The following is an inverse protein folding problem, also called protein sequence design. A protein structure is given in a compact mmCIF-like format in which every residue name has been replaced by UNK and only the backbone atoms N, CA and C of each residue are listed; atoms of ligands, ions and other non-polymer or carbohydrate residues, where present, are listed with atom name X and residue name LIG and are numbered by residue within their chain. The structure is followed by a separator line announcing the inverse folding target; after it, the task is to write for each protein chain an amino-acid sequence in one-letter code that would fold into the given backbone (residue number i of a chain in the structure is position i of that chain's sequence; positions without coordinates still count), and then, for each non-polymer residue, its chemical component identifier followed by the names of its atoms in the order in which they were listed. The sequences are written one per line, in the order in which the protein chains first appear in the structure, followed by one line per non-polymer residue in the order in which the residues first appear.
data_IF_616869039668
#
_entry.id   IF_616869039668
#
_cell.length_a   1.000
_cell.length_b   1.000
_cell.length_c   1.000
_cell.angle_alpha   90.00
_cell.angle_beta   90.00
_cell.angle_gamma   90.00
#
_symmetry.space_group_name_H-M   'P 1'
#
loop_
_entity.id
_entity.type
_entity.pdbx_description
1 polymer ?
#
# COMPACT_ATOMS: atom_id res chain seq x y z
N UNK A 1 3.49 37.24 7.27
CA UNK A 1 4.38 36.35 7.49
C UNK A 1 5.44 35.60 6.84
N UNK A 2 6.50 35.45 6.56
CA UNK A 2 7.55 34.41 5.51
C UNK A 2 7.45 32.89 5.48
N UNK A 3 7.81 32.55 4.64
CA UNK A 3 8.15 31.25 4.95
C UNK A 3 8.90 30.85 5.94
N UNK A 4 10.07 31.47 5.81
CA UNK A 4 11.22 31.13 6.83
C UNK A 4 10.78 31.45 8.20
N UNK A 5 10.03 32.81 8.54
CA UNK A 5 8.85 32.90 10.05
C UNK A 5 8.27 31.71 10.54
N UNK A 6 7.28 31.45 9.59
CA UNK A 6 6.42 30.29 9.66
C UNK A 6 7.22 28.94 10.07
N UNK A 7 8.11 28.84 9.00
CA UNK A 7 8.88 27.30 8.83
C UNK A 7 9.26 26.89 10.77
N UNK A 8 10.07 28.16 11.28
CA UNK A 8 10.31 28.67 11.97
C UNK A 8 9.83 28.06 13.41
N UNK A 9 8.55 29.10 13.27
CA UNK A 9 7.15 28.94 14.58
C UNK A 9 6.78 27.78 14.37
N UNK A 10 6.80 26.63 13.28
CA UNK A 10 5.65 25.37 12.83
C UNK A 10 6.67 24.45 13.56
N UNK A 11 7.87 24.69 13.29
CA UNK A 11 9.07 23.36 13.99
C UNK A 11 9.04 23.66 15.35
N UNK A 12 8.54 24.53 15.78
CA UNK A 12 9.12 24.80 17.67
C UNK A 12 7.81 23.93 18.52
N UNK A 13 6.56 24.55 17.23
CA UNK A 13 5.39 23.53 17.76
C UNK A 13 5.06 22.45 17.93
N UNK A 14 5.42 21.75 16.51
CA UNK A 14 5.70 20.26 16.52
C UNK A 14 7.14 19.86 17.23
N UNK A 15 7.85 20.39 18.57
CA UNK A 15 8.80 19.79 19.08
C UNK A 15 8.39 18.57 19.74
N UNK A 16 7.71 17.93 19.78
CA UNK A 16 7.21 16.46 20.24
C UNK A 16 7.39 15.44 18.84
N UNK A 17 7.05 15.92 17.03
CA UNK A 17 7.38 15.30 16.47
C UNK A 17 8.58 14.94 15.80
N UNK A 18 9.13 13.48 16.02
CA UNK A 18 10.86 13.47 15.56
C UNK A 18 11.03 13.37 14.19
N UNK A 19 9.97 14.06 13.41
CA UNK A 19 10.36 15.10 11.57
C UNK A 19 9.95 16.13 11.92
N UNK A 20 9.74 17.09 13.29
CA UNK A 20 8.81 18.10 12.29
C UNK A 20 9.44 18.92 11.55
N UNK A 21 11.19 18.96 11.30
CA UNK A 21 11.35 20.27 10.23
C UNK A 21 10.85 19.38 8.66
N UNK A 22 10.87 18.24 8.46
CA UNK A 22 10.68 17.28 7.12
C UNK A 22 8.71 17.78 6.83
N UNK A 23 8.20 17.42 8.31
CA UNK A 23 7.15 17.69 8.23
C UNK A 23 6.49 19.25 7.64
N UNK A 24 6.87 20.19 8.30
CA UNK A 24 6.64 21.35 7.83
C UNK A 24 7.15 21.54 6.40
N UNK A 25 8.49 21.44 5.83
CA UNK A 25 8.44 21.51 4.42
C UNK A 25 7.57 20.60 3.48
N UNK A 26 6.90 19.52 3.89
CA UNK A 26 5.78 18.76 3.14
C UNK A 26 4.78 19.49 3.58
N UNK A 27 3.89 20.15 4.26
CA UNK A 27 3.10 21.05 4.25
C UNK A 27 3.21 22.54 3.17
N UNK A 28 4.09 22.94 3.49
CA UNK A 28 4.89 24.19 2.22
C UNK A 28 4.41 23.48 0.98
N UNK A 29 5.58 22.60 0.68
CA UNK A 29 5.63 22.18 -0.81
C UNK A 29 3.76 22.03 -1.41
N UNK A 30 3.36 21.07 -0.25
CA UNK A 30 1.75 21.06 -0.63
C UNK A 30 0.96 22.16 -0.87
N UNK A 31 1.63 23.00 -0.16
CA UNK A 31 0.09 23.88 0.24
C UNK A 31 0.34 25.17 -1.05
N UNK A 32 1.98 25.21 -1.42
CA UNK A 32 2.55 26.09 -2.03
C UNK A 32 2.54 25.84 -3.59
N UNK A 33 2.34 24.64 -3.84
CA UNK A 33 2.78 23.60 -5.09
C UNK A 33 3.84 24.05 -5.97
N UNK A 34 5.10 24.31 -4.66
CA UNK A 34 6.62 24.52 -4.84
C UNK A 34 7.77 23.55 -4.37
N UNK A 35 8.41 22.95 -5.01
CA UNK A 35 9.43 21.74 -4.73
C UNK A 35 10.15 22.47 -3.44
N UNK A 36 10.51 21.80 -2.96
CA UNK A 36 12.21 21.81 -1.85
C UNK A 36 12.93 22.83 -2.30
N UNK A 37 13.27 22.97 -3.43
CA UNK A 37 14.44 23.66 -3.86
C UNK A 37 14.16 24.96 -3.55
N UNK A 38 13.05 25.25 -3.99
CA UNK A 38 12.16 26.41 -4.73
C UNK A 38 11.79 27.13 -3.01
N UNK A 39 11.74 26.25 -2.00
CA UNK A 39 11.72 26.94 -0.81
C UNK A 39 12.66 27.28 0.06
N UNK A 40 13.74 26.52 -0.53
CA UNK A 40 15.25 27.16 -0.14
C UNK A 40 15.56 28.19 -0.61
N UNK A 41 15.21 28.65 -1.67
CA UNK A 41 15.58 29.73 -2.41
C UNK A 41 15.22 31.05 -2.39
N UNK A 42 13.60 31.05 -1.54
CA UNK A 42 12.24 32.34 -1.65
C UNK A 42 12.09 31.96 0.29
N UNK A 43 13.04 32.10 0.91
CA UNK A 43 12.22 31.74 2.12
C UNK A 43 11.51 33.24 3.03
N UNK A 44 12.07 33.97 2.25
CA UNK A 44 11.39 35.72 2.65
C UNK A 44 10.29 36.11 1.78
N UNK A 45 9.50 34.55 0.64
CA UNK A 45 8.28 35.07 0.51
C UNK A 45 7.28 35.11 1.24
N UNK A 46 6.05 36.22 0.91
CA UNK A 46 4.86 36.23 1.81
C UNK A 46 3.90 35.19 1.75
N UNK A 47 3.84 34.59 2.73
CA UNK A 47 2.34 33.74 3.12
C UNK A 47 1.09 34.62 2.64
N UNK A 48 0.13 33.74 1.79
CA UNK A 48 -1.14 34.51 1.75
C UNK A 48 -2.16 33.79 2.80
N UNK A 49 -3.01 35.16 3.20
CA UNK A 49 -3.99 34.42 4.67
C UNK A 49 -4.98 32.64 4.40
N UNK A 50 -5.27 32.37 3.08
CA UNK A 50 -5.60 31.54 3.06
C UNK A 50 -4.44 30.41 3.01
N UNK A 51 -3.32 30.43 2.68
CA UNK A 51 -2.15 29.67 2.70
C UNK A 51 -1.91 29.27 4.71
N UNK A 52 -1.78 30.43 4.95
CA UNK A 52 -1.54 30.62 6.51
C UNK A 52 -2.58 30.02 7.14
N UNK A 53 -3.83 29.79 7.06
CA UNK A 53 -4.82 29.26 7.59
C UNK A 53 -4.85 27.59 6.96
N UNK A 54 -4.52 27.51 5.78
CA UNK A 54 -4.61 25.76 5.39
C UNK A 54 -3.18 25.32 6.49
N UNK A 55 -1.87 25.92 6.65
CA UNK A 55 -0.38 25.72 6.90
C UNK A 55 -1.13 25.67 8.51
N UNK A 56 -2.08 26.55 9.23
CA UNK A 56 -2.02 26.78 10.87
C UNK A 56 -3.14 25.15 11.00
N UNK A 57 -3.81 24.98 10.23
CA UNK A 57 -4.94 23.71 10.38
C UNK A 57 -3.93 22.61 10.21
N UNK A 58 -3.22 22.27 9.05
CA UNK A 58 -2.23 21.17 8.97
C UNK A 58 -1.00 20.73 10.55
N UNK A 59 -0.88 22.08 10.85
CA UNK A 59 0.36 22.26 11.83
C UNK A 59 -0.54 21.56 13.19
N UNK A 60 -1.80 22.01 13.67
CA UNK A 60 -2.58 21.64 14.44
C UNK A 60 -2.97 20.52 14.31
N UNK A 61 -3.11 19.69 13.59
CA UNK A 61 -3.59 18.36 13.17
C UNK A 61 -2.06 17.48 13.20
N UNK A 62 -1.38 17.99 13.02
CA UNK A 62 0.19 16.94 13.24
C UNK A 62 0.25 16.83 14.94
N UNK A 63 -0.33 17.95 15.36
CA UNK A 63 0.04 17.90 16.67
C UNK A 63 -0.78 17.25 17.52
N UNK A 64 -1.75 16.20 16.93
CA UNK A 64 -2.51 15.06 17.36
C UNK A 64 -1.90 13.87 17.09
N UNK A 65 -0.26 13.68 16.44
CA UNK A 65 -0.21 12.90 15.64
C UNK A 65 -0.68 12.11 14.69
N UNK A 66 -1.58 12.80 13.86
CA UNK A 66 -2.10 12.57 12.54
C UNK A 66 -0.97 12.37 11.42
N UNK A 67 -0.75 11.31 10.42
CA UNK A 67 0.19 11.29 9.45
C UNK A 67 0.25 12.76 8.50
N UNK A 68 1.22 13.38 8.23
CA UNK A 68 1.39 13.80 6.92
C UNK A 68 0.81 13.69 5.97
N UNK A 69 0.57 12.36 5.49
CA UNK A 69 0.11 11.75 4.16
C UNK A 69 -1.48 12.35 4.36
N UNK A 70 -2.26 11.96 5.46
CA UNK A 70 -2.98 12.04 5.54
C UNK A 70 -4.28 13.45 5.88
N UNK A 71 -2.79 14.32 6.13
CA UNK A 71 -2.74 15.53 6.53
C UNK A 71 -3.02 16.26 4.68
N UNK A 72 -1.82 16.11 4.00
CA UNK A 72 -1.86 16.36 3.06
C UNK A 72 -2.79 15.75 1.55
N UNK A 73 -3.32 14.25 1.89
CA UNK A 73 -4.45 13.43 1.54
C UNK A 73 -3.15 12.34 0.29
N UNK A 74 -2.07 13.14 0.22
CA UNK A 74 -0.81 11.97 -0.51
C UNK A 74 0.18 11.56 0.16
N UNK A 75 0.95 10.45 -0.72
CA UNK A 75 1.87 9.73 -0.35
C UNK A 75 2.46 9.33 -1.62
N UNK A 76 3.94 9.38 -1.59
CA UNK A 76 4.52 9.27 -2.72
C UNK A 76 5.09 7.62 -2.35
N UNK A 77 4.65 6.88 -3.36
CA UNK A 77 5.34 5.34 -3.08
C UNK A 77 5.96 4.53 -4.77
N UNK A 78 6.88 3.95 -4.75
CA UNK A 78 7.37 3.25 -5.81
C UNK A 78 7.63 4.50 -7.06
N UNK A 79 7.98 5.51 -6.76
CA UNK A 79 8.18 6.64 -7.54
C UNK A 79 6.37 7.24 -7.83
N UNK A 80 5.63 7.10 -7.82
CA UNK A 80 4.29 7.32 -8.12
C UNK A 80 3.19 8.24 -6.63
N UNK A 81 2.32 9.01 -6.93
CA UNK A 81 1.88 10.13 -6.11
C UNK A 81 0.84 9.48 -5.81
N UNK A 82 0.27 9.32 -4.77
CA UNK A 82 -1.08 8.26 -4.28
C UNK A 82 -2.17 9.00 -3.39
N UNK A 83 -3.34 9.22 -3.82
CA UNK A 83 -4.12 9.35 -2.88
C UNK A 83 -4.15 8.37 -1.44
N UNK A 84 -4.33 9.22 -0.58
CA UNK A 84 -4.58 8.47 0.86
C UNK A 84 -5.50 9.51 1.39
N UNK A 85 -6.42 8.66 2.40
CA UNK A 85 -7.28 8.93 3.46
C UNK A 85 -7.01 8.06 4.70
N UNK A 86 -7.29 8.03 6.25
CA UNK A 86 -7.86 7.30 6.96
C UNK A 86 -8.69 6.08 6.86
N UNK A 87 -9.17 5.93 5.64
CA UNK A 87 -9.76 4.69 5.25
C UNK A 87 -8.49 3.77 4.58
N UNK A 88 -7.42 3.84 4.10
CA UNK A 88 -6.47 2.78 3.48
C UNK A 88 -5.00 3.33 4.46
N UNK A 89 -4.20 2.10 4.48
CA UNK A 89 -3.39 2.12 5.01
C UNK A 89 -2.05 2.87 4.07
N UNK A 90 -1.24 3.82 4.94
CA UNK A 90 -0.52 4.36 4.39
C UNK A 90 0.44 3.47 3.65
N UNK A 91 1.15 3.95 2.27
CA UNK A 91 2.01 2.86 1.00
C UNK A 91 3.30 2.99 2.14
N UNK A 92 4.03 1.97 2.55
CA UNK A 92 5.09 1.23 3.26
C UNK A 92 6.50 1.33 2.20
N UNK A 93 7.77 1.80 2.54
CA UNK A 93 8.97 1.72 1.22
C UNK A 93 8.69 -0.01 1.49
N UNK A 94 8.71 -0.72 2.58
CA UNK A 94 9.09 -2.27 2.64
C UNK A 94 8.13 -2.77 1.95
N UNK A 95 6.98 -2.39 1.31
CA UNK A 95 5.89 -3.26 0.17
C UNK A 95 6.65 -2.58 -1.16
N UNK A 96 7.46 -2.00 -1.68
CA UNK A 96 8.15 -2.08 -2.96
C UNK A 96 8.77 -3.58 -3.07
N UNK A 97 9.59 -3.88 -2.27
CA UNK A 97 9.70 -5.56 -2.91
C UNK A 97 8.72 -6.25 -3.53
N UNK A 98 7.13 -5.89 -2.57
CA UNK A 98 6.39 -6.87 -3.30
C UNK A 98 6.37 -6.24 -4.73
N UNK A 99 6.11 -5.03 -4.89
CA UNK A 99 5.89 -5.10 -6.30
C UNK A 99 7.23 -5.08 -7.38
N UNK A 100 8.58 -5.40 -7.05
CA UNK A 100 9.49 -5.71 -8.20
C UNK A 100 9.24 -6.74 -8.23
N UNK A 101 8.42 -7.77 -7.00
CA UNK A 101 8.61 -9.39 -7.28
C UNK A 101 7.77 -10.23 -8.47
N UNK A 102 6.80 -9.22 -7.91
CA UNK A 102 5.45 -8.91 -9.03
C UNK A 102 5.76 -8.91 -10.52
N UNK A 103 6.55 -7.74 -10.58
CA UNK A 103 7.07 -7.12 -12.24
C UNK A 103 7.90 -8.50 -12.75
N UNK A 104 8.87 -8.85 -11.81
CA UNK A 104 9.96 -9.86 -12.03
C UNK A 104 8.81 -11.55 -12.67
N UNK A 105 7.97 -11.33 -11.66
CA UNK A 105 7.75 -12.89 -12.28
C UNK A 105 6.34 -12.56 -13.58
N UNK A 106 5.69 -11.50 -13.44
CA UNK A 106 4.65 -10.97 -14.89
C UNK A 106 5.40 -11.24 -15.92
N UNK A 107 6.50 -10.48 -16.04
CA UNK A 107 7.76 -10.11 -17.07
C UNK A 107 7.91 -11.67 -17.58
N UNK A 108 8.89 -12.20 -16.94
CA UNK A 108 8.93 -13.86 -17.07
C UNK A 108 8.00 -14.42 -17.73
N UNK A 109 6.50 -14.72 -16.92
CA UNK A 109 5.65 -14.92 -17.46
C UNK A 109 5.26 -14.80 -18.64
N UNK A 110 5.42 -13.55 -19.29
CA UNK A 110 4.72 -12.67 -20.85
C UNK A 110 6.00 -13.54 -21.58
N UNK A 111 7.33 -13.25 -21.10
CA UNK A 111 8.47 -13.84 -21.95
C UNK A 111 8.30 -15.66 -22.25
N UNK A 112 7.90 -15.87 -21.47
CA UNK A 112 7.72 -17.64 -21.65
C UNK A 112 6.79 -18.32 -22.74
N UNK A 113 5.52 -17.17 -22.48
CA UNK A 113 4.30 -17.48 -22.81
C UNK A 113 3.57 -16.21 -23.19
N UNK A 114 4.30 -15.80 -24.42
CA UNK A 114 3.71 -14.19 -25.15
C UNK A 114 2.28 -14.22 -25.81
N UNK A 115 1.83 -15.44 -26.13
CA UNK A 115 0.66 -15.65 -26.40
C UNK A 115 -0.80 -16.03 -25.05
N UNK A 116 -0.17 -15.20 -23.90
CA UNK A 116 -1.25 -15.71 -22.97
C UNK A 116 -1.42 -14.44 -22.43
N UNK A 117 -2.55 -13.72 -21.97
CA UNK A 117 -2.92 -12.50 -21.21
C UNK A 117 -3.12 -13.10 -19.84
N UNK A 118 -2.19 -12.74 -18.76
CA UNK A 118 -2.22 -13.16 -17.76
C UNK A 118 -3.21 -12.21 -16.95
N UNK A 119 -3.78 -12.95 -16.00
CA UNK A 119 -4.64 -12.69 -14.48
C UNK A 119 -4.13 -12.39 -13.42
N UNK A 120 -4.04 -11.19 -12.71
CA UNK A 120 -3.58 -11.12 -11.44
C UNK A 120 -4.41 -10.33 -10.60
N UNK A 121 -4.41 -10.63 -9.11
CA UNK A 121 -5.20 -9.74 -8.26
C UNK A 121 -4.67 -9.32 -7.00
N UNK A 122 -4.74 -7.56 -7.03
CA UNK A 122 -4.45 -7.48 -5.46
C UNK A 122 -5.28 -7.63 -4.41
N UNK A 123 -4.67 -8.37 -3.81
CA UNK A 123 -5.47 -8.73 -2.94
C UNK A 123 -5.32 -8.14 -1.48
N UNK A 124 -6.54 -7.71 -0.89
CA UNK A 124 -6.58 -6.87 0.83
C UNK A 124 -5.73 -5.30 -0.23
N UNK A 125 -6.30 -4.64 -1.19
CA UNK A 125 -6.08 -4.07 -2.22
C UNK A 125 -5.39 -2.36 -1.59
N UNK A 126 -5.99 -1.99 -0.61
CA UNK A 126 -6.53 -0.41 0.02
C UNK A 126 -6.34 0.13 -0.85
N UNK A 127 -5.22 1.42 -0.93
CA UNK A 127 -4.87 2.49 -1.77
C UNK A 127 -5.11 1.49 -3.25
N UNK A 128 -4.85 0.39 -3.72
CA UNK A 128 -4.27 -0.09 -4.65
C UNK A 128 -2.83 0.35 -5.19
N UNK A 129 -1.98 0.75 -4.13
CA UNK A 129 -0.53 1.28 -4.57
C UNK A 129 0.11 -0.35 -4.98
N UNK A 130 0.02 -1.41 -4.63
CA UNK A 130 0.59 -2.27 -5.24
C UNK A 130 0.55 -2.69 -6.51
N UNK A 131 -0.94 -3.14 -7.00
CA UNK A 131 -1.17 -3.51 -8.29
C UNK A 131 -0.81 -2.11 -9.32
N UNK A 132 -1.47 -1.11 -8.91
CA UNK A 132 -1.06 0.04 -9.83
C UNK A 132 0.19 0.55 -10.00
N UNK A 133 1.30 0.44 -8.89
CA UNK A 133 2.59 0.34 -9.26
C UNK A 133 3.16 -0.63 -10.05
N UNK A 134 2.53 -2.21 -10.43
CA UNK A 134 2.83 -3.49 -10.97
C UNK A 134 2.43 -2.23 -12.09
N UNK A 135 1.28 -2.00 -12.40
CA UNK A 135 0.99 -2.40 -13.73
C UNK A 135 1.48 -0.57 -14.56
N UNK A 136 1.87 0.37 -13.53
CA UNK A 136 2.10 1.40 -14.42
C UNK A 136 3.54 1.25 -14.66
N UNK A 137 4.51 0.59 -13.65
CA UNK A 137 5.64 0.16 -14.49
C UNK A 137 5.81 -0.69 -15.89
N UNK A 138 5.25 -1.43 -15.87
CA UNK A 138 4.80 -2.55 -16.99
C UNK A 138 4.51 -1.64 -18.06
N UNK A 139 3.74 -0.78 -18.19
CA UNK A 139 3.23 0.78 -19.16
C UNK A 139 4.39 1.62 -19.64
N UNK A 140 5.15 2.05 -18.38
CA UNK A 140 5.97 3.13 -18.68
C UNK A 140 7.50 2.47 -18.42
N UNK A 141 8.06 1.52 -17.80
CA UNK A 141 9.53 1.04 -18.12
C UNK A 141 9.75 0.34 -18.95
N UNK A 142 8.36 -1.02 -18.83
CA UNK A 142 8.94 -2.73 -19.43
C UNK A 142 8.21 -2.04 -20.93
N UNK A 143 7.29 -0.96 -21.19
CA UNK A 143 6.78 -0.59 -22.39
C UNK A 143 6.07 -2.01 -22.91
N UNK A 144 5.17 -2.83 -22.07
CA UNK A 144 4.30 -4.13 -22.77
C UNK A 144 2.85 -3.10 -23.31
N UNK A 145 3.29 -3.67 -24.89
CA UNK A 145 1.77 -3.33 -25.17
C UNK A 145 0.86 -3.47 -24.52
N UNK A 146 -0.48 -2.74 -24.78
CA UNK A 146 -2.36 -2.57 -24.03
C UNK A 146 -2.41 -3.56 -24.11
N UNK A 147 -2.31 -4.70 -25.51
CA UNK A 147 -2.83 -6.05 -25.79
C UNK A 147 -2.27 -7.42 -25.21
N UNK A 148 -1.45 -7.02 -24.23
CA UNK A 148 -0.41 -8.15 -23.90
C UNK A 148 -0.27 -7.83 -21.81
N UNK A 149 -1.07 -6.77 -21.66
CA UNK A 149 -1.07 -6.19 -20.49
C UNK A 149 -2.08 -7.29 -19.61
N UNK A 150 -1.56 -7.52 -18.30
CA UNK A 150 -2.62 -8.66 -17.33
C UNK A 150 -3.18 -7.95 -16.97
N UNK A 151 -4.42 -8.52 -17.10
CA UNK A 151 -6.30 -8.26 -16.31
C UNK A 151 -5.68 -8.16 -14.71
N UNK A 152 -5.88 -6.94 -14.06
CA UNK A 152 -5.70 -6.74 -13.32
C UNK A 152 -7.30 -6.47 -11.98
N UNK A 153 -7.20 -7.66 -11.20
CA UNK A 153 -8.72 -7.31 -10.18
C UNK A 153 -8.27 -6.71 -9.11
N UNK A 154 -8.49 -5.53 -8.41
CA UNK A 154 -8.50 -5.05 -6.67
C UNK A 154 -9.89 -5.63 -6.13
N UNK A 155 -9.18 -6.38 -5.28
CA UNK A 155 -10.60 -7.00 -4.06
C UNK A 155 -9.83 -6.73 -2.44
N UNK A 156 -11.02 -6.20 -1.83
CA UNK A 156 -10.61 -5.37 -0.66
C UNK A 156 -11.95 -5.37 0.53
N UNK A 157 -11.88 -5.42 1.33
CA UNK A 157 -12.98 -5.80 1.96
C UNK A 157 -13.84 -4.89 2.33
N UNK A 158 -13.39 -3.51 2.67
CA UNK A 158 -13.76 -1.76 2.46
C UNK A 158 -14.23 -1.40 1.32
N UNK A 159 -15.14 -0.75 1.32
CA UNK A 159 -15.92 -0.10 -0.25
C UNK A 159 -14.81 1.09 -0.25
N UNK A 160 -14.43 1.61 1.16
CA UNK A 160 -14.12 3.05 1.03
C UNK A 160 -12.45 2.93 0.35
N UNK A 161 -11.80 1.89 0.71
CA UNK A 161 -10.47 2.10 -0.01
C UNK A 161 -10.36 1.38 -0.98
N UNK A 162 -11.31 0.60 -1.63
CA UNK A 162 -11.66 0.40 -3.06
C UNK A 162 -12.14 1.66 -4.13
N UNK A 163 -12.52 3.05 -3.51
CA UNK A 163 -13.15 3.73 -3.88
C UNK A 163 -11.59 5.33 -3.86
N UNK A 164 -10.59 4.67 -2.53
CA UNK A 164 -9.57 5.27 -3.31
C UNK A 164 -8.47 4.32 -4.14
N UNK A 165 -9.00 3.32 -4.50
CA UNK A 165 -7.80 2.62 -5.42
C UNK A 165 -8.92 3.09 -6.98
N UNK A 166 -9.82 3.53 -6.92
CA UNK A 166 -10.67 3.89 -8.33
C UNK A 166 -9.93 4.93 -8.24
N UNK A 167 -9.65 5.78 -7.24
CA UNK A 167 -9.21 7.19 -7.71
C UNK A 167 -7.57 7.47 -8.22
N UNK A 168 -6.80 6.95 -7.50
CA UNK A 168 -5.64 6.30 -7.79
C UNK A 168 -5.18 5.69 -9.40
N UNK A 169 -6.00 5.04 -9.53
CA UNK A 169 -6.34 4.17 -11.03
C UNK A 169 -6.66 5.01 -12.21
N UNK A 170 -7.68 5.75 -11.86
CA UNK A 170 -7.95 7.33 -12.86
C UNK A 170 -6.92 8.43 -12.76
N UNK A 171 -6.20 8.51 -12.22
CA UNK A 171 -5.22 9.50 -11.79
C UNK A 171 -4.00 8.86 -12.84
N UNK A 172 -3.31 7.72 -12.80
CA UNK A 172 -2.46 7.03 -12.64
C UNK A 172 -2.30 6.33 -13.84
N UNK A 173 -3.35 6.12 -14.33
CA UNK A 173 -3.39 5.11 -15.46
C UNK A 173 -3.96 5.83 -16.89
N UNK A 174 -3.66 5.70 -17.97
CA UNK A 174 -4.38 5.94 -19.36
C UNK A 174 -6.28 5.84 -18.98
N UNK A 175 -6.89 6.34 -19.76
CA UNK A 175 -8.24 5.61 -19.78
C UNK A 175 -8.67 4.33 -20.35
N UNK A 176 -7.82 4.07 -21.11
CA UNK A 176 -8.05 2.47 -21.81
C UNK A 176 -7.80 1.17 -20.73
N UNK A 177 -6.75 1.74 -20.21
CA UNK A 177 -5.89 0.42 -19.24
C UNK A 177 -7.02 0.69 -17.80
N UNK A 178 -7.49 2.11 -17.26
CA UNK A 178 -8.27 2.18 -16.41
C UNK A 178 -9.36 1.20 -16.32
N UNK A 179 -10.33 1.64 -17.52
CA UNK A 179 -11.50 1.01 -18.16
C UNK A 179 -12.20 -1.24 -17.94
N UNK A 180 -10.55 -1.73 -18.44
CA UNK A 180 -10.25 -3.00 -18.13
C UNK A 180 -9.64 -3.75 -16.63
N UNK A 181 -9.64 -2.53 -15.80
CA UNK A 181 -10.00 -2.70 -14.23
C UNK A 181 -10.72 -3.95 -13.53
N UNK A 182 -10.94 -4.44 -12.21
CA UNK A 182 -12.26 -4.51 -12.15
C UNK A 182 -11.80 -4.56 -10.38
N UNK A 183 -12.64 -4.33 -9.80
CA UNK A 183 -13.01 -3.60 -8.40
C UNK A 183 -13.65 -4.45 -7.55
N UNK A 184 -13.08 -5.31 -6.54
CA UNK A 184 -14.58 -6.20 -6.08
C UNK A 184 -14.54 -6.15 -4.59
N UNK A 185 -15.56 -5.52 -4.13
CA UNK A 185 -15.75 -5.81 -2.60
C UNK A 185 -16.28 -7.14 -1.99
N UNK A 186 -14.93 -7.62 -1.51
CA UNK A 186 -15.21 -9.05 -1.03
C UNK A 186 -14.49 -8.92 0.19
N UNK A 187 -14.96 -10.27 0.82
CA UNK A 187 -13.70 -11.01 2.31
C UNK A 187 -13.01 -11.85 1.55
N UNK A 188 -11.88 -11.97 1.33
CA UNK A 188 -10.72 -12.47 0.64
C UNK A 188 -11.88 -12.80 -0.84
N UNK A 189 -11.91 -14.19 -1.09
CA UNK A 189 -12.15 -14.87 -2.48
C UNK A 189 -13.79 -15.44 -2.08
N UNK A 190 -14.63 -14.57 -1.22
CA UNK A 190 -16.00 -15.11 -1.53
C UNK A 190 -16.84 -14.72 -2.47
N UNK A 191 -16.31 -13.27 -3.46
CA UNK A 191 -17.22 -12.89 -4.43
C UNK A 191 -16.29 -12.97 -5.28
N UNK A 192 -15.28 -13.97 -5.65
CA UNK A 192 -14.52 -14.46 -6.79
C UNK A 192 -14.96 -15.73 -7.30
N UNK A 193 -15.16 -15.72 -8.23
CA UNK A 193 -15.50 -16.90 -9.17
C UNK A 193 -14.14 -17.43 -10.09
N UNK A 194 -13.40 -16.78 -10.27
CA UNK A 194 -12.49 -17.16 -11.18
C UNK A 194 -11.08 -17.34 -10.84
N UNK A 195 -9.99 -17.73 -11.23
CA UNK A 195 -8.61 -18.12 -10.91
C UNK A 195 -7.76 -17.06 -11.88
N UNK A 196 -6.28 -17.24 -11.16
CA UNK A 196 -5.73 -16.20 -11.22
C UNK A 196 -3.81 -16.74 -11.80
N UNK A 197 -3.43 -15.90 -12.34
CA UNK A 197 -1.69 -16.28 -12.42
C UNK A 197 -0.91 -16.00 -11.72
N UNK A 198 -1.52 -14.55 -11.07
CA UNK A 198 -0.86 -14.32 -10.05
C UNK A 198 -2.02 -13.66 -8.95
N UNK A 199 -1.29 -13.52 -7.29
CA UNK A 199 -2.17 -13.20 -6.77
C UNK A 199 -1.03 -12.21 -5.64
N UNK A 200 -1.34 -10.82 -5.49
CA UNK A 200 -0.41 -10.21 -4.79
C UNK A 200 -1.32 -9.95 -3.69
N UNK A 201 -0.46 -9.75 -2.30
CA UNK A 201 -0.96 -9.15 -1.18
C UNK A 201 -0.33 -8.66 0.14
N UNK A 202 -0.85 -7.33 0.32
CA UNK A 202 -0.55 -6.94 2.11
C UNK A 202 -1.48 -6.96 2.84
N UNK A 203 -1.61 -8.31 3.15
CA UNK A 203 -2.66 -8.61 4.39
C UNK A 203 -2.48 -7.80 5.36
N UNK A 204 -3.16 -7.40 6.27
CA UNK A 204 -2.93 -7.13 7.85
C UNK A 204 -2.35 -8.48 8.32
N UNK A 205 -1.10 -8.27 8.84
CA UNK A 205 -0.39 -9.13 10.09
C UNK A 205 -0.29 -8.59 11.15
N UNK A 206 -0.42 -7.81 11.77
CA UNK A 206 0.24 -7.20 12.88
C UNK A 206 -0.74 -8.03 14.31
N UNK A 207 -0.16 -8.45 14.98
CA UNK A 207 -0.51 -8.83 16.59
C UNK A 207 -1.30 -7.94 17.05
N UNK A 208 -2.83 -8.24 17.24
CA UNK A 208 -4.30 -7.06 18.28
C UNK A 208 -3.43 -6.43 19.29
N UNK A 209 -2.54 -7.03 19.90
CA UNK A 209 -2.27 -6.15 21.45
C UNK A 209 -0.89 -5.10 20.79
N UNK A 210 -0.53 -5.24 19.48
CA UNK A 210 0.26 -4.51 19.03
C UNK A 210 0.34 -3.15 18.40
N UNK A 211 -0.98 -4.11 17.39
CA UNK A 211 -2.11 -2.85 17.07
C UNK A 211 -2.91 -1.84 18.23
N UNK A 212 -3.28 -2.36 18.89
CA UNK A 212 -3.42 -1.45 20.38
C UNK A 212 -3.01 -0.37 20.41
N UNK A 213 -1.58 -0.62 21.09
CA UNK A 213 -0.01 0.30 20.99
C UNK A 213 0.34 1.20 19.84
N UNK A 214 0.22 0.84 18.81
CA UNK A 214 0.71 1.51 17.74
C UNK A 214 -0.42 2.42 17.35
N UNK A 215 -1.23 2.48 17.56
CA UNK A 215 -2.53 3.15 17.07
C UNK A 215 -2.66 4.36 18.68
N UNK A 216 -1.82 4.56 19.92
CA UNK A 216 -2.21 5.34 20.78
C UNK A 216 -1.10 6.05 20.50
N UNK A 217 -0.79 6.53 19.70
CA UNK A 217 0.19 7.82 18.71
C UNK A 217 -0.85 8.64 17.66
N UNK A 218 -1.53 8.43 17.89
CA UNK A 218 -2.81 9.07 16.98
C UNK A 218 -2.37 9.31 15.98
N UNK A 219 -1.72 8.43 15.18
CA UNK A 219 -1.58 8.05 13.52
C UNK A 219 -2.52 7.95 12.84
N UNK A 220 -4.30 6.91 13.55
CA UNK A 220 -5.36 6.98 12.83
C UNK A 220 -5.26 6.05 11.77
N UNK A 221 -4.55 5.31 11.70
CA UNK A 221 -4.59 4.31 10.49
C UNK A 221 -5.30 3.33 10.97
N UNK A 222 -6.32 2.68 9.55
CA UNK A 222 -7.93 1.92 10.15
C UNK A 222 -7.02 0.40 10.40
N UNK A 223 -7.68 0.33 11.90
CA UNK A 223 -7.36 -0.91 12.47
C UNK A 223 -7.39 -2.12 11.51
N UNK A 224 -8.60 -1.94 10.61
CA UNK A 224 -9.03 -3.26 9.47
C UNK A 224 -7.22 -3.53 8.90
N UNK A 225 -6.76 -2.60 8.61
CA UNK A 225 -5.50 -2.58 7.64
C UNK A 225 -4.15 -2.97 8.71
N UNK A 226 -4.33 -3.13 9.77
CA UNK A 226 -3.49 -3.58 10.64
C UNK A 226 -3.28 -5.48 11.16
N UNK A 227 -4.51 -5.39 11.70
CA UNK A 227 -4.66 -6.37 12.95
C UNK A 227 -4.87 -7.69 11.87
N UNK A 228 -4.21 -8.38 11.99
CA UNK A 228 -3.94 -9.59 11.52
C UNK A 228 -4.99 -10.78 12.12
N UNK A 229 -5.37 -10.88 13.43
CA UNK A 229 -6.01 -11.40 14.15
C UNK A 229 -7.35 -11.12 14.26
N UNK A 230 -8.23 -10.76 12.94
CA UNK A 230 -9.51 -10.72 13.20
C UNK A 230 -9.71 -11.74 12.11
N UNK A 231 -10.91 -12.28 12.39
CA UNK A 231 -12.19 -13.18 11.37
C UNK A 231 -12.53 -12.44 9.95
N UNK A 232 -13.64 -13.25 9.86
CA UNK A 232 -14.45 -13.20 8.63
C UNK A 232 -15.43 -11.56 8.65
N UNK A 233 -15.74 -11.68 9.85
CA UNK A 233 -16.66 -10.56 10.29
C UNK A 233 -16.07 -9.21 10.84
N UNK A 234 -14.86 -9.55 11.48
CA UNK A 234 -14.15 -8.76 12.28
C UNK A 234 -14.30 -9.16 13.43
N UNK A 235 -14.44 -10.35 13.75
CA UNK A 235 -14.25 -10.99 14.92
C UNK A 235 -13.06 -11.36 15.28
N UNK A 236 -12.56 -10.79 16.75
CA UNK A 236 -11.12 -11.50 17.51
C UNK A 236 -11.11 -13.08 16.91
N UNK A 237 -10.18 -13.80 16.42
CA UNK A 237 -9.75 -14.69 16.42
C UNK A 237 -9.61 -15.60 17.52
N UNK A 238 -9.37 -14.99 18.58
CA UNK A 238 -9.00 -15.34 19.82
C UNK A 238 -7.13 -15.65 19.83
N UNK A 239 -6.35 -15.77 19.09
CA UNK A 239 -4.84 -15.67 19.00
C UNK A 239 -4.23 -14.11 18.30
N UNK A 240 -2.81 -14.17 19.16
CA UNK A 240 -2.13 -12.41 19.36
C UNK A 240 -1.09 -13.20 18.36
N UNK A 241 -1.28 -13.37 17.53
CA UNK A 241 0.14 -13.77 16.36
C UNK A 241 -0.02 -13.48 15.04
N UNK A 242 -0.99 -12.09 14.59
CA UNK A 242 -0.87 -11.57 13.47
C UNK A 242 -1.50 -12.65 12.02
N UNK A 243 -1.21 -13.61 12.15
CA UNK A 243 -1.23 -14.37 11.42
C UNK A 243 -3.23 -15.06 10.88
N UNK A 244 -3.99 -14.44 11.69
CA UNK A 244 -5.49 -14.67 11.59
C UNK A 244 -6.02 -14.69 10.11
N UNK A 245 -5.87 -13.65 9.66
CA UNK A 245 -6.04 -13.67 8.22
C UNK A 245 -5.26 -14.27 7.37
N UNK A 246 -3.74 -14.43 6.95
CA UNK A 246 -3.08 -15.69 6.76
C UNK A 246 -3.55 -16.72 6.66
N UNK A 247 -3.87 -16.98 8.06
CA UNK A 247 -4.51 -18.48 7.95
C UNK A 247 -5.82 -18.98 6.96
N UNK A 248 -6.37 -17.27 6.35
CA UNK A 248 -7.68 -18.03 5.71
C UNK A 248 -7.08 -17.91 4.23
N UNK A 249 -6.37 -16.79 4.16
CA UNK A 249 -5.81 -15.97 2.72
C UNK A 249 -4.94 -17.04 2.32
N UNK A 250 -4.15 -17.55 2.68
CA UNK A 250 -3.18 -18.91 1.56
C UNK A 250 -3.91 -20.06 1.22
N UNK A 251 -4.78 -20.86 1.67
CA UNK A 251 -5.86 -21.68 1.41
C UNK A 251 -6.34 -21.21 0.43
N UNK A 252 -6.82 -20.58 0.55
CA UNK A 252 -8.15 -19.86 -0.49
C UNK A 252 -6.94 -18.96 -1.80
N UNK A 253 -5.94 -18.63 -1.08
CA UNK A 253 -5.30 -18.11 -2.63
C UNK A 253 -4.83 -19.78 -3.56
N UNK A 254 -4.78 -20.70 -2.94
CA UNK A 254 -4.21 -21.94 -3.25
C UNK A 254 -5.50 -22.55 -4.39
N UNK A 255 -6.43 -22.14 -4.08
CA UNK A 255 -8.11 -22.62 -4.16
C UNK A 255 -8.06 -21.39 -5.44
N UNK A 256 -7.82 -20.40 -5.79
CA UNK A 256 -7.83 -19.39 -6.68
C UNK A 256 -6.72 -18.99 -8.22
N UNK A 257 -5.45 -20.01 -7.28
CA UNK A 257 -4.54 -20.09 -8.13
C UNK A 257 -4.19 -20.85 -9.25
N UNK A 258 -4.24 -20.41 -10.95
CA UNK A 258 -4.42 -21.26 -11.95
C UNK A 258 -3.17 -22.32 -12.02
N UNK A 259 -2.89 -23.17 -12.64
CA UNK A 259 -1.49 -23.92 -12.33
C UNK A 259 -0.52 -23.65 -13.27
N UNK A 260 0.52 -23.44 -12.41
CA UNK A 260 1.62 -22.87 -11.75
C UNK A 260 1.80 -21.38 -11.75
N UNK A 261 0.55 -20.78 -10.59
CA UNK A 261 0.26 -19.71 -10.68
C UNK A 261 0.90 -19.22 -9.72
N UNK A 262 1.22 -18.01 -8.62
CA UNK A 262 1.80 -18.07 -7.98
C UNK A 262 1.45 -16.86 -6.87
N UNK A 263 1.59 -17.02 -5.92
CA UNK A 263 1.43 -16.08 -4.66
C UNK A 263 2.27 -15.02 -4.10
N UNK A 264 2.33 -13.97 -4.04
CA UNK A 264 3.59 -13.22 -3.48
C UNK A 264 2.96 -12.45 -2.48
N UNK A 265 2.99 -12.72 -0.73
CA UNK A 265 2.46 -11.85 0.15
C UNK A 265 3.37 -11.13 1.06
N UNK A 266 2.60 -9.87 1.28
CA UNK A 266 3.65 -9.33 2.47
C UNK A 266 3.39 -10.11 4.21
N UNK A 267 4.68 -9.62 4.92
CA UNK A 267 4.36 -10.54 6.11
C UNK A 267 5.31 -9.46 7.29
N UNK A 268 4.63 -9.87 8.11
CA UNK A 268 5.66 -8.77 9.70
C UNK A 268 6.87 -9.90 9.16
N UNK A 269 8.23 -9.35 10.15
CA UNK A 269 10.04 -10.06 9.84
C UNK A 269 9.50 -10.98 10.89
N UNK A 270 8.32 -10.97 12.23
CA UNK A 270 8.16 -11.98 12.95
C UNK A 270 7.24 -13.14 12.90
N UNK A 271 6.33 -13.30 11.60
CA UNK A 271 5.64 -13.99 11.82
C UNK A 271 5.83 -14.91 9.84
N UNK A 272 6.84 -14.36 9.32
CA UNK A 272 7.36 -14.55 7.54
C UNK A 272 8.18 -16.25 8.05
N UNK A 273 8.02 -16.82 9.05
CA UNK A 273 8.60 -18.48 8.77
C UNK A 273 7.25 -19.31 8.61
N UNK A 274 6.55 -18.82 10.02
CA UNK A 274 4.91 -19.29 10.30
C UNK A 274 4.26 -19.00 9.02
N UNK A 275 4.16 -17.89 8.49
CA UNK A 275 4.10 -17.61 7.09
C UNK A 275 3.98 -18.87 5.92
N UNK A 276 5.48 -18.60 5.57
CA UNK A 276 6.15 -19.91 5.22
C UNK A 276 5.53 -21.60 4.99
N UNK A 277 5.64 -21.86 6.50
CA UNK A 277 5.06 -23.15 6.67
C UNK A 277 3.56 -23.54 6.31
N UNK A 278 2.68 -22.02 6.57
CA UNK A 278 1.71 -22.28 6.04
C UNK A 278 1.09 -22.42 4.63
N UNK A 279 2.57 -22.24 3.27
CA UNK A 279 2.35 -21.86 2.10
C UNK A 279 2.52 -23.77 2.00
N UNK A 280 3.59 -24.12 2.66
CA UNK A 280 4.11 -25.70 2.25
C UNK A 280 3.10 -26.18 2.99
N UNK A 281 2.43 -26.12 3.72
CA UNK A 281 1.56 -27.13 4.34
C UNK A 281 -0.13 -27.36 2.97
N UNK A 282 0.02 -26.01 2.58
CA UNK A 282 -1.42 -26.04 1.35
C UNK A 282 -1.29 -26.18 0.25
N UNK A 283 0.45 -27.55 -0.23
CA UNK A 283 0.45 -27.43 -1.10
C UNK A 283 1.65 -26.33 -2.30
N UNK A 284 1.81 -25.45 -1.79
CA UNK A 284 2.74 -24.25 -2.44
C UNK A 284 4.06 -25.08 -2.55
N UNK A 285 5.00 -25.15 -3.77
CA UNK A 285 5.96 -25.48 -4.05
C UNK A 285 6.90 -24.26 -4.00
N UNK A 286 8.09 -24.97 -3.92
CA UNK A 286 9.76 -23.36 -4.06
C UNK A 286 9.07 -22.10 -2.71
N UNK A 287 8.44 -22.45 -1.58
CA UNK A 287 8.13 -21.68 -0.70
C UNK A 287 9.15 -20.97 -0.11
N UNK A 288 9.71 -19.42 -0.83
CA UNK A 288 10.64 -18.66 -0.20
C UNK A 288 10.30 -17.53 0.63
N UNK A 289 11.33 -17.17 1.24
CA UNK A 289 10.85 -15.76 1.74
C UNK A 289 12.31 -14.80 1.28
N UNK A 290 11.76 -13.54 1.01
CA UNK A 290 12.68 -12.62 1.03
C UNK A 290 12.37 -11.75 1.39
N UNK A 291 14.07 -10.72 1.85
CA UNK A 291 14.43 -9.65 2.33
C UNK A 291 13.76 -8.20 1.37
N UNK A 292 13.55 -7.33 2.51
CA UNK A 292 13.64 -6.19 2.33
C UNK A 292 15.00 -5.08 2.52
N UNK A 293 15.25 -4.13 1.74
CA UNK A 293 16.27 -3.12 1.52
C UNK A 293 17.45 -3.65 3.05
N UNK A 294 16.34 -3.52 4.13
CA UNK A 294 17.22 -3.84 5.58
C UNK A 294 17.71 -4.94 6.19
N UNK A 295 17.30 -6.04 5.08
CA UNK A 295 17.86 -7.25 5.09
C UNK A 295 16.44 -8.01 6.71
N UNK A 296 15.26 -7.58 6.51
CA UNK A 296 14.08 -8.43 7.31
C UNK A 296 13.57 -8.86 6.70
N UNK A 297 13.20 -9.97 6.59
CA UNK A 297 11.92 -11.16 6.19
C UNK A 297 10.70 -10.56 5.93
N UNK A 298 10.96 -10.31 4.92
CA UNK A 298 9.25 -9.36 4.38
C UNK A 298 8.06 -9.92 3.64
N UNK A 299 8.81 -10.72 2.43
CA UNK A 299 7.74 -11.18 1.45
C UNK A 299 7.49 -13.04 1.36
N UNK A 300 6.27 -13.36 1.56
CA UNK A 300 6.34 -14.83 1.16
C UNK A 300 5.98 -15.05 -0.09
N UNK A 301 6.78 -15.63 -1.21
CA UNK A 301 6.37 -16.41 -2.22
C UNK A 301 6.36 -17.69 -2.47
N UNK A 302 5.45 -18.10 -3.19
CA UNK A 302 5.06 -20.01 -3.57
C UNK A 302 3.82 -20.23 -4.71
N UNK A 303 4.34 -21.31 -5.11
CA UNK A 303 3.79 -21.53 -6.43
C UNK A 303 2.80 -22.67 -6.48
N UNK A 304 1.21 -22.85 -7.06
CA UNK A 304 0.68 -23.89 -6.48
C UNK A 304 1.15 -24.99 -7.94
#
# INVERSE_FOLDING_TARGET
MTIKEFKKASIRELKNSPSASLDVNVFLEHCLKQSKTWLLTHPEENLSAEQLLWLSEAVEKRKTGLPVAYITGRKEFYGYDFIVSPDVLIPKPDTEILVEKAIDEIVAKIEFRPEIILSVCDMCAGSGCVGLSVLKALIEEYKIPSEKLPKFTFADISAEALNIARQNAKNLLPQTEFEELRFVQTDLFSEIPFTFDLILSNPPYIPAEMVAELLKDGRNEPRLALDGDIGSFGEPTGKNDGLGIIRRLVPESYGHLAHNGVLIMETGEYNAKETKILFEQNGFRCAKIFQDLEGQDRNVYGIK
#
